data_IF_912760415895
#
_entry.id   IF_912760415895
#
_cell.length_a   1.000
_cell.length_b   1.000
_cell.length_c   1.000
_cell.angle_alpha   90.00
_cell.angle_beta   90.00
_cell.angle_gamma   90.00
#
_symmetry.space_group_name_H-M   'P 1'
#
loop_
_entity.id
_entity.type
_entity.pdbx_description
1 polymer ?
#
# COMPACT_ATOMS: atom_id res chain seq x y z
N UNK A 1 13.50 14.16 13.34
CA UNK A 1 13.47 15.48 13.21
C UNK A 1 13.67 15.68 11.75
N UNK A 2 14.30 15.08 10.81
CA UNK A 2 13.99 15.55 8.85
C UNK A 2 12.66 15.22 8.55
N UNK A 3 11.81 14.37 8.80
CA UNK A 3 11.03 13.48 8.42
C UNK A 3 9.99 14.92 8.67
N UNK A 4 9.87 15.36 10.09
CA UNK A 4 8.91 16.78 10.54
C UNK A 4 9.39 18.00 9.86
N UNK A 5 10.31 18.28 9.80
CA UNK A 5 10.78 19.49 8.53
C UNK A 5 10.53 19.32 7.41
N UNK A 6 10.46 18.37 6.75
CA UNK A 6 10.37 17.96 5.29
C UNK A 6 8.07 17.69 5.22
N UNK A 7 7.48 17.33 5.73
CA UNK A 7 6.27 17.47 6.35
C UNK A 7 5.83 19.10 5.97
N UNK A 8 6.78 20.08 7.70
CA UNK A 8 6.46 21.29 7.30
C UNK A 8 6.78 22.16 6.04
N UNK A 9 7.50 21.69 5.39
CA UNK A 9 7.98 22.42 4.17
C UNK A 9 6.57 21.89 2.68
N UNK A 10 6.18 20.57 2.91
CA UNK A 10 5.05 20.34 2.10
C UNK A 10 3.82 21.62 2.33
N UNK A 11 3.93 21.08 3.49
CA UNK A 11 2.44 21.84 4.08
C UNK A 11 2.08 23.54 4.16
N UNK A 12 3.56 23.92 3.89
CA UNK A 12 3.79 25.50 3.49
C UNK A 12 3.27 25.87 2.04
N UNK A 13 3.32 24.49 0.54
CA UNK A 13 3.88 25.01 -0.66
C UNK A 13 2.00 24.38 -1.38
N UNK A 14 1.60 23.30 -0.51
CA UNK A 14 0.12 22.97 -0.81
C UNK A 14 -0.89 22.94 0.13
N UNK A 15 -0.87 23.90 0.36
CA UNK A 15 -2.11 24.27 1.46
C UNK A 15 -3.42 24.38 1.30
N UNK A 16 -3.84 23.39 -0.44
CA UNK A 16 -4.98 23.69 -0.64
C UNK A 16 -5.20 21.96 -0.38
N UNK A 17 -4.42 21.13 -0.25
CA UNK A 17 -4.78 19.16 -0.44
C UNK A 17 -4.12 19.33 1.59
N UNK A 18 -4.26 19.89 2.41
CA UNK A 18 -4.19 19.76 3.86
C UNK A 18 -4.65 18.69 4.25
N UNK A 19 -6.25 18.38 4.03
CA UNK A 19 -7.20 17.13 4.31
C UNK A 19 -6.71 16.25 4.14
N UNK A 20 -5.90 15.87 2.53
CA UNK A 20 -5.66 14.65 1.99
C UNK A 20 -3.96 14.47 2.66
N UNK A 21 -3.26 15.18 3.11
CA UNK A 21 -2.30 15.36 3.82
C UNK A 21 -2.05 14.44 5.12
N UNK A 22 -3.40 15.59 6.04
CA UNK A 22 -3.68 14.47 7.35
C UNK A 22 -4.09 13.33 7.20
N UNK A 23 -5.25 12.60 6.07
CA UNK A 23 -6.03 11.63 6.08
C UNK A 23 -4.44 10.56 5.79
N UNK A 24 -3.36 11.15 5.12
CA UNK A 24 -2.38 10.33 4.47
C UNK A 24 -1.32 9.85 5.51
N UNK A 25 -0.89 10.96 6.38
CA UNK A 25 -0.30 10.96 7.68
C UNK A 25 -0.86 9.98 9.20
N UNK A 26 -2.19 9.87 8.89
CA UNK A 26 -2.79 8.73 9.68
C UNK A 26 -3.08 7.80 9.50
N UNK A 27 -3.21 7.47 8.56
CA UNK A 27 -3.28 6.00 7.39
C UNK A 27 -1.69 5.33 7.45
N UNK A 28 -1.05 6.01 7.22
CA UNK A 28 0.51 5.98 7.56
C UNK A 28 0.71 5.60 8.65
N UNK A 29 0.57 5.99 9.70
CA UNK A 29 0.35 6.03 11.28
C UNK A 29 -0.09 4.24 11.83
N UNK A 30 -1.35 4.60 11.02
CA UNK A 30 -2.50 3.07 11.28
C UNK A 30 -1.84 2.17 10.72
N UNK A 31 -1.07 1.82 9.66
CA UNK A 31 -0.44 0.94 8.94
C UNK A 31 0.51 0.61 9.30
N UNK A 32 1.47 1.21 9.87
CA UNK A 32 2.70 0.64 10.77
C UNK A 32 2.47 0.43 12.00
N UNK A 33 1.22 0.81 13.00
CA UNK A 33 0.99 0.32 13.85
C UNK A 33 0.26 -1.10 13.30
N UNK A 34 -0.54 -1.41 12.50
CA UNK A 34 -1.12 -2.79 11.85
C UNK A 34 0.23 -3.69 11.22
N UNK A 35 0.45 -3.52 11.24
CA UNK A 35 2.39 -4.00 10.75
C UNK A 35 2.75 -4.70 11.96
N UNK A 36 2.66 -3.70 12.94
CA UNK A 36 3.78 -4.50 14.43
C UNK A 36 2.89 -5.28 14.74
N UNK A 37 1.51 -5.18 14.88
CA UNK A 37 0.44 -5.79 15.61
C UNK A 37 0.47 -7.37 14.98
N UNK A 38 0.55 -7.29 13.91
CA UNK A 38 0.56 -8.25 12.83
C UNK A 38 1.56 -9.43 13.01
N UNK A 39 2.82 -8.64 13.29
CA UNK A 39 3.86 -9.52 13.39
C UNK A 39 4.50 -10.42 14.35
N UNK A 40 3.47 -9.35 15.83
CA UNK A 40 3.35 -10.31 16.99
C UNK A 40 2.33 -11.43 16.49
N UNK A 41 1.26 -11.05 15.72
CA UNK A 41 0.37 -12.04 15.69
C UNK A 41 0.60 -13.45 15.32
N UNK A 42 1.29 -13.17 14.00
CA UNK A 42 1.84 -14.14 13.38
C UNK A 42 2.45 -14.99 13.63
N UNK A 43 3.06 -14.24 14.48
CA UNK A 43 4.54 -15.93 15.84
C UNK A 43 3.24 -16.89 16.79
N UNK A 44 1.71 -16.55 16.86
CA UNK A 44 1.22 -17.24 18.04
C UNK A 44 0.36 -17.75 17.25
N UNK A 45 -0.36 -17.37 16.12
CA UNK A 45 -1.22 -17.79 15.53
C UNK A 45 -0.87 -17.86 13.84
N UNK A 46 -2.21 -19.10 13.40
CA UNK A 46 -1.59 -18.99 12.23
C UNK A 46 -2.10 -17.91 11.23
N UNK A 47 -1.69 -17.68 9.94
CA UNK A 47 -1.98 -16.06 9.24
C UNK A 47 -3.21 -16.69 8.77
N UNK A 48 -3.67 -17.93 8.34
CA UNK A 48 -4.93 -17.31 7.54
C UNK A 48 -5.93 -17.41 8.38
N UNK A 49 -5.97 -17.35 9.78
CA UNK A 49 -7.10 -17.39 10.89
C UNK A 49 -7.03 -15.57 11.35
N UNK A 50 -5.35 -14.92 11.21
CA UNK A 50 -5.73 -13.43 11.57
C UNK A 50 -6.03 -12.74 10.35
N UNK A 51 -5.38 -13.12 9.06
CA UNK A 51 -6.03 -12.72 7.89
C UNK A 51 -7.62 -12.59 7.81
N UNK A 52 -8.26 -13.68 7.79
CA UNK A 52 -9.80 -13.93 7.97
C UNK A 52 -10.52 -12.75 8.63
N UNK A 53 -10.27 -12.56 9.93
CA UNK A 53 -10.69 -11.42 11.16
C UNK A 53 -10.07 -10.25 10.40
N UNK A 54 -8.80 -10.09 9.90
CA UNK A 54 -8.74 -8.89 9.33
C UNK A 54 -9.49 -8.34 8.13
N UNK A 55 -9.66 -9.09 6.97
CA UNK A 55 -11.15 -8.93 6.09
C UNK A 55 -12.21 -8.60 6.49
N UNK A 56 -12.71 -9.71 7.34
CA UNK A 56 -13.90 -10.15 8.13
C UNK A 56 -14.63 -8.22 8.55
N UNK A 57 -13.30 -7.67 9.49
CA UNK A 57 -13.24 -6.94 10.12
C UNK A 57 -13.71 -5.66 8.82
N UNK A 58 -12.45 -5.64 8.17
CA UNK A 58 -12.75 -4.86 6.87
C UNK A 58 -14.28 -4.83 5.84
N UNK A 59 -14.49 -5.54 5.76
CA UNK A 59 -16.05 -5.98 5.28
C UNK A 59 -17.04 -5.09 6.17
N UNK A 60 -16.92 -5.57 7.21
CA UNK A 60 -17.50 -4.67 8.08
C UNK A 60 -17.26 -3.33 8.77
N UNK A 61 -16.55 -2.93 8.44
CA UNK A 61 -15.97 -1.25 8.74
C UNK A 61 -16.86 -0.62 7.75
N UNK A 62 -16.18 -1.11 6.46
CA UNK A 62 -16.48 -0.51 4.77
C UNK A 62 -18.10 -0.42 4.73
N UNK A 63 -18.74 -1.65 4.99
CA UNK A 63 -20.36 -1.29 5.44
C UNK A 63 -21.11 -0.80 5.90
N UNK A 64 -20.49 -0.04 7.24
CA UNK A 64 -21.14 1.02 8.11
C UNK A 64 -20.49 1.83 6.89
N UNK A 65 -19.81 2.24 7.03
CA UNK A 65 -18.87 3.16 6.19
C UNK A 65 -19.80 4.21 4.97
N UNK A 66 -20.44 3.08 4.06
CA UNK A 66 -21.11 3.32 3.03
C UNK A 66 -22.54 3.09 3.28
N UNK A 67 -23.06 2.71 4.14
CA UNK A 67 -24.24 2.78 5.12
C UNK A 67 -24.57 4.24 4.99
N UNK A 68 -23.80 5.31 5.68
CA UNK A 68 -23.81 6.28 5.51
C UNK A 68 -24.69 7.52 4.34
N UNK A 69 -25.69 8.24 4.62
CA UNK A 69 -26.16 8.91 3.43
C UNK A 69 -25.68 9.21 2.31
N UNK A 70 -24.20 9.95 2.52
CA UNK A 70 -23.58 10.85 1.88
C UNK A 70 -22.48 10.27 0.94
N UNK A 71 -23.14 8.92 0.40
CA UNK A 71 -21.79 8.62 -0.42
C UNK A 71 -22.71 7.50 -1.50
N UNK A 72 -22.48 8.02 -2.73
CA UNK A 72 -22.92 7.42 -3.67
C UNK A 72 -22.57 6.15 -4.01
N UNK A 73 -22.58 5.47 -4.10
CA UNK A 73 -22.61 3.75 -4.73
C UNK A 73 -23.14 3.27 -6.20
N UNK A 74 -21.93 2.78 -6.42
CA UNK A 74 -22.80 2.11 -7.80
C UNK A 74 -22.96 0.52 -7.38
N UNK A 75 -24.56 0.53 -7.74
CA UNK A 75 -25.46 -0.71 -7.46
C UNK A 75 -24.64 -2.01 -8.27
N UNK A 76 -25.05 -3.11 -7.27
CA UNK A 76 -24.40 -4.19 -8.32
C UNK A 76 -25.38 -4.60 -9.80
N UNK A 77 -26.40 -3.63 -10.07
CA UNK A 77 -26.96 -3.79 -11.34
C UNK A 77 -26.07 -3.37 -12.26
N UNK A 78 -25.20 -2.15 -12.37
CA UNK A 78 -24.49 -1.59 -13.40
C UNK A 78 -23.11 -2.17 -13.53
N UNK A 79 -22.96 -3.36 -12.81
CA UNK A 79 -22.00 -3.94 -13.17
C UNK A 79 -21.62 -5.22 -14.34
N UNK A 80 -20.71 -5.13 -15.60
CA UNK A 80 -21.04 -6.24 -16.22
C UNK A 80 -20.61 -7.86 -15.48
N UNK A 81 -20.89 -8.67 -16.71
CA UNK A 81 -20.29 -10.18 -15.76
C UNK A 81 -18.52 -10.00 -16.39
N UNK A 82 -18.15 -9.33 -16.96
CA UNK A 82 -16.32 -9.62 -16.92
C UNK A 82 -16.30 -8.72 -15.66
N UNK A 83 -16.60 -7.35 -15.22
CA UNK A 83 -16.33 -7.05 -14.10
C UNK A 83 -16.31 -7.68 -13.04
N UNK A 84 -17.58 -8.65 -12.49
CA UNK A 84 -17.70 -9.77 -12.02
C UNK A 84 -16.68 -10.49 -11.84
N UNK A 85 -15.93 -11.02 -12.86
CA UNK A 85 -15.07 -12.07 -13.10
C UNK A 85 -13.77 -11.34 -12.85
N UNK A 86 -13.17 -10.14 -12.89
CA UNK A 86 -11.95 -9.12 -12.79
C UNK A 86 -12.25 -9.18 -11.18
N UNK A 87 -13.04 -8.51 -10.61
CA UNK A 87 -13.53 -8.65 -9.13
C UNK A 87 -13.18 -9.75 -7.98
N UNK A 88 -13.74 -11.17 -8.74
CA UNK A 88 -13.24 -12.55 -8.58
C UNK A 88 -11.55 -12.50 -8.17
N UNK A 89 -11.21 -12.57 -9.51
CA UNK A 89 -9.55 -12.26 -9.48
C UNK A 89 -8.86 -11.81 -8.63
N UNK A 90 -9.39 -10.33 -8.38
CA UNK A 90 -8.64 -9.65 -7.65
C UNK A 90 -9.02 -9.82 -6.08
N UNK A 91 -9.89 -9.99 -5.68
CA UNK A 91 -10.91 -10.29 -3.91
C UNK A 91 -9.80 -11.70 -3.85
N UNK A 92 -9.89 -12.53 -4.84
CA UNK A 92 -9.33 -13.51 -4.22
C UNK A 92 -7.60 -13.93 -4.46
N UNK A 93 -6.98 -13.64 -5.44
CA UNK A 93 -5.76 -13.60 -5.70
C UNK A 93 -5.30 -12.59 -5.08
N UNK A 94 -5.13 -11.37 -6.01
CA UNK A 94 -4.86 -10.27 -5.10
C UNK A 94 -4.64 -10.02 -3.97
N UNK A 95 -6.34 -9.88 -3.41
CA UNK A 95 -6.06 -9.58 -2.08
C UNK A 95 -6.42 -10.58 -0.63
N UNK A 96 -7.14 -11.76 -0.96
CA UNK A 96 -7.26 -12.73 -0.03
C UNK A 96 -5.89 -13.37 0.16
N UNK A 97 -5.31 -14.38 -0.56
CA UNK A 97 -4.25 -15.19 -0.69
C UNK A 97 -2.85 -14.38 -0.71
N UNK A 98 -2.66 -13.11 -1.01
CA UNK A 98 -1.51 -12.12 -1.04
C UNK A 98 -1.98 -11.73 0.54
N UNK A 99 -2.48 -11.16 1.24
CA UNK A 99 -2.82 -10.93 2.60
C UNK A 99 -2.08 -11.88 3.41
N UNK A 100 -2.93 -13.40 3.81
CA UNK A 100 -1.99 -14.27 3.77
C UNK A 100 -1.00 -14.60 3.87
N UNK A 101 -0.36 -14.70 2.41
CA UNK A 101 0.94 -14.69 2.42
C UNK A 101 1.94 -13.61 2.83
N UNK A 102 1.02 -12.23 3.17
CA UNK A 102 1.97 -11.00 3.55
C UNK A 102 2.19 -11.75 5.53
N UNK A 103 1.34 -11.80 5.79
CA UNK A 103 1.72 -11.82 7.31
C UNK A 103 1.76 -13.53 7.58
N UNK A 104 2.03 -14.46 6.81
CA UNK A 104 2.41 -15.47 7.06
C UNK A 104 4.31 -15.03 6.82
N UNK A 105 4.55 -14.45 5.70
CA UNK A 105 6.31 -13.71 5.39
C UNK A 105 6.42 -13.15 6.88
N UNK A 106 5.47 -12.23 7.64
CA UNK A 106 6.06 -11.29 8.75
C UNK A 106 5.98 -12.52 10.09
N UNK A 107 5.64 -13.64 10.32
CA UNK A 107 6.68 -14.84 11.11
C UNK A 107 7.50 -14.69 11.04
N UNK A 108 8.32 -14.45 9.95
CA UNK A 108 10.08 -14.31 9.57
C UNK A 108 10.76 -13.22 9.52
N UNK A 109 9.78 -12.27 8.79
CA UNK A 109 10.93 -10.56 9.32
C UNK A 109 10.03 -9.94 9.75
N UNK A 110 10.52 -9.26 10.50
CA UNK A 110 10.31 -7.72 10.90
C UNK A 110 9.51 -6.60 10.17
N UNK A 111 8.37 -6.29 10.99
CA UNK A 111 7.67 -5.10 10.57
C UNK A 111 8.23 -4.11 9.75
N UNK A 112 9.74 -3.78 10.19
CA UNK A 112 10.92 -2.20 9.27
C UNK A 112 11.14 -3.45 7.73
N UNK A 113 10.77 -4.56 8.26
CA UNK A 113 11.80 -5.29 6.71
C UNK A 113 10.64 -5.07 5.43
N UNK A 114 9.40 -5.33 5.96
CA UNK A 114 7.65 -5.37 5.58
C UNK A 114 7.66 -4.18 4.79
N UNK A 115 7.39 -3.09 6.16
CA UNK A 115 7.54 -1.70 5.22
C UNK A 115 8.38 -1.42 4.25
N UNK A 116 9.84 -1.96 4.73
CA UNK A 116 10.64 -1.39 3.44
C UNK A 116 10.31 -1.69 2.38
N UNK A 117 9.81 -3.28 2.07
CA UNK A 117 9.70 -3.99 0.81
C UNK A 117 7.98 -3.36 -0.08
N UNK A 118 6.99 -2.85 0.70
CA UNK A 118 5.86 -2.23 0.31
C UNK A 118 6.80 -0.74 -0.46
N UNK A 119 7.45 -0.32 0.15
CA UNK A 119 8.10 1.18 -0.26
C UNK A 119 8.30 0.65 -1.41
N UNK A 120 8.75 -0.63 -2.06
CA UNK A 120 9.51 -0.99 -3.77
C UNK A 120 8.05 -1.00 -4.17
N UNK A 121 7.05 -0.93 -3.65
CA UNK A 121 5.86 -1.25 -4.51
C UNK A 121 5.36 0.00 -5.80
N UNK A 122 5.96 1.14 -6.14
CA UNK A 122 6.20 2.21 -6.91
C UNK A 122 7.07 1.56 -7.84
N UNK A 123 8.04 1.08 -7.37
CA UNK A 123 9.21 1.02 -8.52
C UNK A 123 8.60 -0.82 -9.32
N UNK A 124 7.99 -1.46 -8.74
CA UNK A 124 7.59 -2.69 -9.62
C UNK A 124 6.44 -2.20 -10.18
N UNK A 125 5.62 -1.48 -9.89
CA UNK A 125 4.50 -1.11 -10.52
C UNK A 125 4.86 -0.37 -12.09
N UNK A 126 5.83 0.40 -11.84
CA UNK A 126 6.45 1.21 -13.42
C UNK A 126 7.27 0.05 -13.72
N UNK A 127 8.12 -0.78 -13.36
CA UNK A 127 8.72 -1.95 -13.97
C UNK A 127 7.35 -2.54 -14.99
N UNK A 128 6.49 -3.18 -14.04
CA UNK A 128 5.31 -4.19 -14.57
C UNK A 128 4.65 -2.98 -16.00
N UNK A 129 4.52 -2.36 -15.32
CA UNK A 129 3.50 -0.90 -16.30
C UNK A 129 4.28 -0.89 -17.82
N UNK A 130 5.65 -0.69 -17.25
CA UNK A 130 6.67 -0.68 -19.15
C UNK A 130 6.39 -2.03 -19.61
N UNK A 131 6.57 -2.93 -19.01
CA UNK A 131 6.13 -4.12 -19.37
C UNK A 131 5.26 -4.78 -20.24
N UNK A 132 4.00 -4.37 -19.45
CA UNK A 132 2.97 -4.72 -19.76
C UNK A 132 1.84 -3.57 -20.97
N UNK A 133 1.88 -2.79 -20.59
CA UNK A 133 1.49 -1.84 -21.76
C UNK A 133 2.40 -1.21 -22.64
N UNK A 134 4.04 -1.43 -22.37
CA UNK A 134 4.70 -1.62 -23.83
C UNK A 134 4.62 0.37 -24.40
N UNK A 135 4.85 0.05 -25.63
CA UNK A 135 5.21 1.46 -26.41
C UNK A 135 3.31 2.09 -26.24
N UNK A 136 2.54 1.35 -26.01
CA UNK A 136 0.83 2.05 -26.24
C UNK A 136 0.70 3.10 -25.18
N UNK A 137 1.30 3.74 -24.39
CA UNK A 137 1.82 5.39 -23.71
C UNK A 137 2.92 5.42 -23.38
N UNK A 138 3.67 6.39 -25.18
CA UNK A 138 4.95 7.13 -24.85
C UNK A 138 4.00 8.06 -23.40
N UNK A 139 5.00 7.72 -22.53
CA UNK A 139 5.31 8.48 -21.55
C UNK A 139 5.67 9.83 -21.51
N UNK A 140 5.24 11.05 -20.73
CA UNK A 140 5.98 12.44 -20.92
C UNK A 140 7.43 12.00 -20.68
N UNK A 141 8.50 13.06 -21.44
CA UNK A 141 10.05 12.80 -20.85
C UNK A 141 10.05 13.57 -19.22
N UNK A 142 8.80 13.97 -18.41
CA UNK A 142 8.78 14.55 -16.96
C UNK A 142 8.61 12.60 -16.67
N UNK A 143 8.11 11.99 -16.91
CA UNK A 143 7.90 10.41 -16.36
C UNK A 143 8.87 10.01 -16.44
N UNK A 144 9.36 9.97 -17.39
CA UNK A 144 11.22 8.99 -16.95
C UNK A 144 12.09 9.65 -16.41
N UNK A 145 12.06 10.77 -15.93
CA UNK A 145 13.17 11.54 -15.24
C UNK A 145 12.60 11.54 -13.52
N UNK A 146 11.57 10.94 -13.24
CA UNK A 146 10.73 10.98 -12.02
C UNK A 146 10.77 9.59 -12.14
N UNK A 147 10.63 8.39 -12.56
CA UNK A 147 10.91 7.37 -12.44
C UNK A 147 12.23 6.73 -12.08
N UNK A 148 13.29 7.59 -12.81
CA UNK A 148 14.79 7.59 -12.18
C UNK A 148 15.26 8.08 -11.20
N UNK A 149 14.41 9.08 -11.07
CA UNK A 149 14.44 10.15 -9.31
C UNK A 149 13.75 9.25 -8.21
N UNK A 150 12.76 8.59 -8.04
CA UNK A 150 12.11 7.11 -7.38
C UNK A 150 12.82 6.36 -7.32
N UNK A 151 13.47 5.56 -8.35
CA UNK A 151 14.26 4.53 -8.50
C UNK A 151 15.72 4.87 -8.10
N UNK A 152 16.45 6.03 -7.81
CA UNK A 152 17.77 6.20 -6.93
C UNK A 152 17.24 6.49 -5.53
N UNK A 153 16.18 7.07 -5.33
CA UNK A 153 16.01 7.47 -4.02
C UNK A 153 16.05 6.39 -3.31
N UNK A 154 14.99 5.29 -3.43
CA UNK A 154 14.38 4.13 -2.91
C UNK A 154 16.16 3.59 -2.95
N UNK A 155 16.62 2.43 -3.67
CA UNK A 155 17.89 2.17 -3.77
C UNK A 155 19.13 2.84 -3.35
N UNK A 156 19.31 4.17 -2.93
CA UNK A 156 20.16 4.99 -2.15
C UNK A 156 19.70 4.06 -0.51
N UNK A 157 17.80 4.58 -0.12
CA UNK A 157 17.78 4.37 1.47
C UNK A 157 18.02 2.98 1.54
N UNK A 158 17.78 1.95 0.63
CA UNK A 158 18.25 0.30 1.08
C UNK A 158 19.64 0.22 1.00
N UNK A 159 20.71 1.06 0.69
CA UNK A 159 21.30 0.60 0.24
C UNK A 159 22.80 1.19 1.65
N UNK A 160 22.16 2.87 2.55
CA UNK A 160 22.20 3.30 3.20
C UNK A 160 22.03 2.57 4.55
N UNK A 161 21.04 2.39 4.62
CA UNK A 161 20.19 1.38 5.95
C UNK A 161 20.68 -0.10 6.05
N UNK A 162 20.69 -0.65 5.15
CA UNK A 162 21.79 -2.02 5.27
C UNK A 162 23.12 -1.88 5.46
N UNK A 163 23.94 -0.85 5.27
CA UNK A 163 24.82 -0.29 5.45
C UNK A 163 25.46 -0.07 7.15
N UNK A 164 24.01 0.50 7.66
CA UNK A 164 23.74 1.09 9.10
C UNK A 164 23.17 -0.06 9.95
N UNK A 165 22.61 -1.03 9.37
CA UNK A 165 22.47 -1.85 10.65
C UNK A 165 23.58 -2.99 10.60
N UNK A 166 24.81 -3.12 9.96
CA UNK A 166 25.75 -3.89 9.92
C UNK A 166 26.98 -3.25 10.90
N UNK A 167 26.52 -2.13 11.45
CA UNK A 167 27.32 -2.07 12.91
C UNK A 167 26.33 -1.75 14.26
#
# INVERSE_FOLDING_TARGET
MVIIGALYYIFQVETEYIMGMVLGLISAFLSATFSIMNVTFAKEHPPSMISFYELLSGVLLLSLFFALPQFDFVGPQQLTSDDWLWMGILASVCTAYAFIASVKVMKYLSAYTVMLTTNLEPVYGILLAFFILGDAEQMTPQFYIGAIVILVVIVLNGFIKTRLQRK
#
